data_IF_489121486339
#
_entry.id   IF_489121486339
#
_cell.length_a   1.000
_cell.length_b   1.000
_cell.length_c   1.000
_cell.angle_alpha   90.00
_cell.angle_beta   90.00
_cell.angle_gamma   90.00
#
_symmetry.space_group_name_H-M   'P 1'
#
loop_
_entity.id
_entity.type
_entity.pdbx_description
1 polymer ?
#
# COMPACT_ATOMS: atom_id res chain seq x y z
N UNK A 1 14.47 -0.86 -41.52
CA UNK A 1 14.44 -0.89 -42.88
C UNK A 1 13.23 -0.47 -43.54
N UNK A 2 13.16 -0.04 -44.09
CA UNK A 2 11.77 0.87 -44.30
C UNK A 2 10.44 0.07 -45.32
N UNK A 3 9.12 0.13 -44.42
CA UNK A 3 8.16 -0.61 -45.09
C UNK A 3 7.70 -0.01 -46.52
N UNK A 4 8.43 -0.63 -47.60
CA UNK A 4 7.69 -0.14 -48.62
C UNK A 4 5.90 -0.68 -49.27
N UNK A 5 5.45 1.21 -48.84
CA UNK A 5 4.13 0.98 -48.63
C UNK A 5 4.13 1.06 -50.58
N UNK A 6 4.66 0.97 -51.63
CA UNK A 6 4.33 1.41 -52.45
C UNK A 6 4.01 0.35 -53.79
N UNK A 7 4.01 0.37 -54.56
CA UNK A 7 3.83 -0.62 -55.62
C UNK A 7 4.72 -1.23 -56.25
N UNK A 8 5.09 -2.35 -56.20
CA UNK A 8 6.82 -3.32 -56.32
C UNK A 8 6.77 -3.32 -58.04
N UNK A 9 5.50 -3.07 -58.92
CA UNK A 9 5.69 -3.19 -60.33
C UNK A 9 5.91 -1.46 -60.80
N UNK A 10 5.28 -0.45 -60.33
CA UNK A 10 5.47 0.65 -60.30
C UNK A 10 6.61 0.97 -59.69
N UNK A 11 7.50 1.42 -58.83
CA UNK A 11 8.64 1.29 -58.36
C UNK A 11 9.48 0.93 -58.85
N UNK A 12 9.62 -0.17 -59.42
CA UNK A 12 10.75 -0.81 -60.53
C UNK A 12 10.78 0.04 -61.79
N UNK A 13 9.28 0.56 -62.25
CA UNK A 13 9.37 1.91 -63.20
C UNK A 13 9.83 3.17 -62.60
N UNK A 14 10.15 3.75 -61.61
CA UNK A 14 10.47 4.92 -61.13
C UNK A 14 9.30 5.62 -60.07
N UNK A 15 8.17 4.67 -60.54
CA UNK A 15 6.48 5.73 -59.73
C UNK A 15 6.65 4.97 -58.57
N UNK A 16 6.64 5.91 -57.58
CA UNK A 16 5.52 5.40 -55.95
C UNK A 16 4.19 5.63 -55.25
N UNK A 17 3.45 4.86 -55.76
CA UNK A 17 2.30 4.53 -55.65
C UNK A 17 1.73 4.42 -54.42
N UNK A 18 1.11 4.78 -53.67
CA UNK A 18 1.01 4.02 -52.20
C UNK A 18 -0.99 3.38 -52.05
N UNK A 19 -1.39 3.74 -53.24
CA UNK A 19 -2.89 2.82 -53.14
C UNK A 19 -2.97 1.52 -53.90
N UNK A 20 -2.79 0.86 -52.68
CA UNK A 20 -1.84 -0.68 -52.80
C UNK A 20 -2.95 -1.39 -52.57
N UNK A 21 -2.84 -2.96 -53.21
CA UNK A 21 -3.68 -4.44 -52.87
C UNK A 21 -2.55 -5.39 -52.78
N UNK A 22 -2.97 -6.32 -51.80
CA UNK A 22 -1.43 -7.25 -51.60
C UNK A 22 -1.74 -8.37 -52.69
N UNK A 23 -0.79 -8.96 -53.73
CA UNK A 23 -0.86 -10.05 -54.46
C UNK A 23 -0.36 -11.26 -53.44
N UNK A 24 -1.51 -12.07 -52.82
CA UNK A 24 -0.91 -13.25 -52.15
C UNK A 24 -0.15 -14.46 -53.19
N UNK A 25 -0.29 -14.53 -54.36
CA UNK A 25 0.53 -15.27 -55.56
C UNK A 25 2.18 -14.12 -55.51
N UNK A 26 2.14 -13.13 -55.65
CA UNK A 26 3.41 -12.53 -55.27
C UNK A 26 4.00 -12.02 -54.29
N UNK A 27 3.50 -12.42 -53.11
CA UNK A 27 3.97 -11.22 -51.53
C UNK A 27 4.43 -9.87 -51.97
N UNK A 28 3.73 -9.21 -53.03
CA UNK A 28 4.07 -8.08 -53.49
C UNK A 28 3.00 -7.39 -53.09
N UNK A 29 3.25 -6.06 -52.85
CA UNK A 29 1.71 -4.60 -52.98
C UNK A 29 1.39 -4.30 -54.51
N UNK A 30 0.36 -4.33 -55.13
CA UNK A 30 0.32 -3.62 -56.46
C UNK A 30 -0.64 -2.41 -56.28
N UNK A 31 -0.31 -1.88 -57.37
CA UNK A 31 -1.17 -0.67 -57.29
C UNK A 31 -2.77 -1.04 -58.48
N UNK A 32 -4.37 -0.30 -58.21
CA UNK A 32 -5.38 -0.82 -59.16
C UNK A 32 -4.93 -1.17 -60.47
N UNK A 33 -3.72 -0.42 -61.28
CA UNK A 33 -3.66 -1.07 -62.12
C UNK A 33 -2.98 -2.30 -62.64
N UNK A 34 -2.07 -2.24 -61.73
CA UNK A 34 -1.09 -3.51 -61.82
C UNK A 34 -1.88 -5.08 -61.28
N UNK A 35 -2.99 -4.68 -60.61
CA UNK A 35 -3.76 -5.44 -60.01
C UNK A 35 -5.07 -6.05 -61.20
N UNK A 36 -5.44 -5.38 -61.99
CA UNK A 36 -5.79 -5.77 -63.31
C UNK A 36 -5.38 -6.91 -64.27
N UNK A 37 -4.04 -6.39 -64.22
CA UNK A 37 -2.98 -7.62 -64.96
C UNK A 37 -2.94 -8.49 -63.83
N UNK A 38 -2.88 -8.93 -62.91
CA UNK A 38 -2.32 -9.94 -62.17
C UNK A 38 -3.49 -10.87 -61.87
N UNK A 39 -4.62 -10.18 -62.38
CA UNK A 39 -6.24 -10.69 -61.89
C UNK A 39 -6.30 -11.76 -63.04
N UNK A 40 -5.72 -11.16 -64.58
CA UNK A 40 -5.51 -11.46 -66.12
C UNK A 40 -4.64 -12.65 -66.35
N UNK A 41 -3.67 -12.86 -65.50
CA UNK A 41 -2.77 -13.76 -65.92
C UNK A 41 -3.36 -15.15 -65.80
N UNK A 42 -2.28 -15.79 -66.35
CA UNK A 42 -2.39 -17.67 -66.45
C UNK A 42 -1.88 -18.09 -65.51
N UNK A 43 -2.01 -18.51 -64.33
CA UNK A 43 -3.52 -18.78 -63.67
C UNK A 43 -3.29 -17.28 -63.21
N UNK A 44 -4.94 -17.25 -62.98
CA UNK A 44 -5.45 -15.72 -62.17
C UNK A 44 -4.54 -15.51 -60.82
N UNK A 45 -3.78 -14.46 -60.67
CA UNK A 45 -3.49 -14.25 -59.15
C UNK A 45 -4.31 -13.89 -58.20
N UNK A 46 -4.58 -14.15 -57.28
CA UNK A 46 -5.20 -13.56 -56.22
C UNK A 46 -4.62 -12.87 -55.50
N UNK A 47 -5.75 -11.55 -55.81
CA UNK A 47 -4.84 -10.35 -55.24
C UNK A 47 -6.38 -9.44 -54.01
N UNK A 48 -6.00 -9.29 -52.88
CA UNK A 48 -6.72 -8.80 -52.01
C UNK A 48 -7.00 -7.38 -51.47
N UNK A 49 -7.55 -6.71 -51.32
CA UNK A 49 -7.68 -5.30 -50.77
C UNK A 49 -6.95 -5.38 -49.26
N UNK A 50 -5.75 -3.97 -49.08
CA UNK A 50 -5.79 -3.97 -48.23
C UNK A 50 -6.78 -3.18 -46.67
N UNK A 51 -8.09 -2.93 -47.22
CA UNK A 51 -9.43 -2.57 -46.33
C UNK A 51 -9.84 -4.30 -45.83
N UNK A 52 -9.62 -5.44 -46.67
CA UNK A 52 -10.07 -6.58 -46.35
C UNK A 52 -9.17 -6.87 -45.54
N UNK A 53 -7.76 -7.17 -45.52
CA UNK A 53 -6.72 -7.83 -44.71
C UNK A 53 -6.43 -6.71 -43.27
N UNK A 54 -6.91 -6.30 -42.80
CA UNK A 54 -7.03 -5.24 -41.77
C UNK A 54 -5.37 -5.28 -40.90
N UNK A 55 -4.92 -4.35 -41.45
CA UNK A 55 -3.35 -3.75 -40.89
C UNK A 55 -2.57 -5.13 -40.50
N UNK A 56 -2.39 -6.42 -41.75
CA UNK A 56 -1.42 -7.09 -41.18
C UNK A 56 0.14 -6.60 -41.35
N UNK A 57 0.64 -6.54 -40.13
CA UNK A 57 2.46 -6.36 -39.77
C UNK A 57 3.32 -6.53 -41.23
N UNK A 58 4.28 -5.39 -41.75
CA UNK A 58 4.87 -5.73 -43.23
C UNK A 58 5.58 -6.88 -42.73
N UNK A 59 5.80 -7.09 -41.82
CA UNK A 59 6.70 -8.36 -41.71
C UNK A 59 5.89 -9.92 -41.66
N UNK A 60 5.00 -10.08 -41.46
CA UNK A 60 3.95 -10.98 -41.82
C UNK A 60 3.85 -11.21 -43.06
N UNK A 61 3.73 -9.99 -43.74
CA UNK A 61 3.42 -10.09 -45.50
C UNK A 61 4.20 -10.23 -46.10
N UNK A 62 5.49 -10.21 -45.69
CA UNK A 62 6.95 -10.66 -46.88
C UNK A 62 7.45 -11.94 -46.27
N UNK A 63 6.64 -12.84 -46.02
CA UNK A 63 7.17 -14.70 -46.43
C UNK A 63 7.70 -14.71 -47.59
N UNK A 64 9.42 -15.17 -48.05
CA UNK A 64 9.29 -15.50 -49.59
C UNK A 64 8.29 -16.44 -49.27
N UNK A 65 8.38 -17.15 -50.83
CA UNK A 65 8.03 -18.16 -51.06
C UNK A 65 9.41 -18.67 -51.91
N UNK A 66 10.20 -18.26 -51.84
CA UNK A 66 11.24 -19.19 -52.18
C UNK A 66 11.76 -20.05 -51.02
N UNK A 67 12.70 -20.64 -51.12
CA UNK A 67 13.54 -21.59 -49.79
C UNK A 67 14.50 -20.67 -49.30
N UNK A 68 14.88 -20.25 -48.19
CA UNK A 68 16.12 -19.76 -47.64
C UNK A 68 17.39 -19.98 -48.12
N UNK A 69 17.53 -21.65 -48.47
CA UNK A 69 18.68 -22.40 -48.82
C UNK A 69 19.12 -22.26 -50.17
N UNK A 70 17.95 -22.12 -51.21
CA UNK A 70 18.27 -22.15 -52.46
C UNK A 70 16.87 -21.04 -53.15
N UNK A 71 17.83 -20.03 -53.20
CA UNK A 71 16.94 -18.75 -53.26
C UNK A 71 16.23 -18.79 -54.83
N UNK A 72 16.34 -20.06 -55.75
CA UNK A 72 15.74 -19.77 -57.01
C UNK A 72 14.29 -21.29 -57.12
N UNK A 73 14.48 -21.71 -55.78
CA UNK A 73 13.31 -22.52 -55.93
C UNK A 73 12.42 -22.45 -54.80
N UNK A 74 10.87 -22.72 -55.66
CA UNK A 74 10.21 -22.55 -54.47
C UNK A 74 9.55 -23.34 -53.48
N UNK A 75 9.41 -23.13 -52.26
CA UNK A 75 8.47 -23.68 -51.25
C UNK A 75 7.41 -24.63 -51.87
N UNK A 76 7.35 -25.66 -51.93
CA UNK A 76 6.49 -26.78 -52.50
C UNK A 76 6.42 -28.09 -51.02
N UNK A 77 6.96 -28.55 -50.56
CA UNK A 77 7.31 -29.37 -49.13
C UNK A 77 7.16 -28.81 -47.87
N UNK A 78 6.83 -29.78 -46.50
CA UNK A 78 6.71 -29.32 -45.45
C UNK A 78 7.60 -30.50 -44.72
N UNK A 79 8.48 -30.53 -44.23
CA UNK A 79 9.40 -31.99 -43.18
C UNK A 79 8.59 -31.92 -41.99
N UNK A 80 7.11 -32.53 -41.52
CA UNK A 80 7.04 -32.24 -40.06
C UNK A 80 8.26 -33.35 -38.93
N UNK A 81 8.77 -33.56 -39.38
CA UNK A 81 10.32 -33.83 -38.10
C UNK A 81 11.06 -33.06 -38.01
N UNK A 82 10.90 -31.80 -38.39
CA UNK A 82 12.17 -30.44 -38.40
C UNK A 82 10.92 -29.44 -38.33
N UNK A 83 9.52 -29.01 -38.28
CA UNK A 83 8.46 -28.16 -38.58
C UNK A 83 9.09 -27.43 -39.42
N UNK A 84 9.86 -27.63 -41.10
CA UNK A 84 10.09 -26.09 -41.77
C UNK A 84 9.49 -26.60 -42.82
N UNK A 85 9.46 -25.73 -44.07
CA UNK A 85 8.41 -25.62 -45.33
C UNK A 85 10.22 -25.52 -46.06
N UNK A 86 10.50 -26.26 -47.21
CA UNK A 86 11.74 -26.45 -47.90
C UNK A 86 11.08 -26.61 -49.58
N UNK A 87 12.29 -26.51 -50.34
CA UNK A 87 12.12 -26.82 -51.52
C UNK A 87 12.53 -28.59 -51.76
N UNK A 88 12.68 -28.87 -53.24
CA UNK A 88 12.81 -29.94 -53.54
C UNK A 88 14.25 -30.44 -53.32
N UNK A 89 15.27 -29.39 -53.84
CA UNK A 89 16.71 -29.45 -53.77
C UNK A 89 17.01 -29.64 -52.16
N UNK A 90 16.00 -29.38 -51.07
CA UNK A 90 16.64 -29.57 -49.59
C UNK A 90 16.67 -31.19 -49.22
N UNK A 91 15.58 -31.71 -50.08
CA UNK A 91 15.46 -33.17 -49.49
C UNK A 91 16.54 -34.30 -49.45
N UNK A 92 17.40 -34.00 -50.75
CA UNK A 92 18.32 -34.68 -50.99
C UNK A 92 19.45 -33.98 -49.86
N UNK A 93 19.78 -33.23 -49.69
CA UNK A 93 20.57 -32.55 -48.65
C UNK A 93 20.79 -32.38 -47.74
N UNK A 94 19.46 -32.19 -47.15
CA UNK A 94 19.17 -32.45 -45.64
C UNK A 94 18.00 -32.35 -44.75
N UNK A 95 17.40 -33.93 -45.47
CA UNK A 95 16.53 -33.98 -45.42
C UNK A 95 16.34 -35.58 -46.19
N UNK A 96 17.21 -36.05 -45.96
CA UNK A 96 17.42 -37.29 -46.67
C UNK A 96 17.05 -38.54 -46.01
N UNK A 97 17.19 -38.11 -45.00
CA UNK A 97 16.56 -39.91 -43.90
C UNK A 97 15.56 -39.43 -43.40
N UNK A 98 14.55 -38.10 -43.84
CA UNK A 98 13.34 -37.61 -43.09
C UNK A 98 12.32 -38.39 -43.37
N UNK A 99 11.45 -39.09 -42.98
CA UNK A 99 10.63 -40.32 -42.71
C UNK A 99 9.06 -39.52 -43.65
N UNK A 100 9.30 -38.38 -42.61
CA UNK A 100 7.50 -37.73 -42.69
C UNK A 100 7.46 -36.18 -43.54
N UNK A 101 7.83 -36.10 -44.61
CA UNK A 101 7.55 -35.03 -45.59
C UNK A 101 6.13 -34.91 -46.52
N UNK A 102 5.73 -34.18 -46.32
CA UNK A 102 4.29 -34.01 -47.43
C UNK A 102 4.76 -32.73 -48.18
N UNK A 103 3.35 -32.38 -49.19
CA UNK A 103 3.01 -31.58 -49.98
C UNK A 103 3.02 -30.35 -48.97
N UNK A 104 3.16 -28.68 -49.30
CA UNK A 104 2.98 -27.80 -48.31
C UNK A 104 1.64 -27.51 -48.85
N UNK A 105 0.61 -27.69 -49.47
CA UNK A 105 -0.98 -28.07 -49.59
C UNK A 105 -1.37 -28.43 -48.74
N UNK A 106 -1.34 -29.77 -48.40
CA UNK A 106 -1.67 -30.65 -47.21
C UNK A 106 -1.17 -30.31 -45.81
N UNK A 107 -0.16 -30.18 -45.74
CA UNK A 107 0.18 -29.05 -44.45
C UNK A 107 -0.63 -27.94 -44.44
N UNK A 108 -0.46 -27.12 -45.47
CA UNK A 108 -1.55 -26.04 -44.87
C UNK A 108 -3.42 -26.66 -45.28
N UNK A 109 -3.70 -27.10 -45.90
CA UNK A 109 -5.43 -27.65 -45.57
C UNK A 109 -5.37 -28.49 -43.63
N UNK A 110 -4.62 -29.24 -43.26
CA UNK A 110 -4.21 -29.34 -41.88
C UNK A 110 -4.00 -28.63 -40.89
N UNK A 111 -3.38 -27.18 -41.61
CA UNK A 111 -3.82 -25.77 -40.56
C UNK A 111 -4.74 -25.08 -40.54
N UNK A 112 -5.71 -24.90 -41.98
CA UNK A 112 -6.83 -24.84 -42.29
C UNK A 112 -8.05 -25.30 -41.39
N UNK A 113 -8.02 -26.65 -41.71
CA UNK A 113 -8.88 -27.69 -41.21
C UNK A 113 -8.90 -28.08 -39.62
N UNK A 114 -7.59 -27.69 -39.02
CA UNK A 114 -7.34 -28.23 -37.71
C UNK A 114 -7.64 -27.11 -36.95
N UNK A 115 -7.27 -27.56 -35.49
CA UNK A 115 -6.90 -26.63 -34.66
C UNK A 115 -6.11 -25.57 -34.52
N UNK A 116 -5.06 -25.27 -35.03
CA UNK A 116 -4.11 -24.86 -34.89
C UNK A 116 -4.00 -23.24 -34.58
N UNK A 117 -4.78 -22.87 -35.56
CA UNK A 117 -5.64 -21.55 -36.16
C UNK A 117 -6.10 -21.41 -34.80
N UNK A 118 -6.78 -21.51 -34.38
CA UNK A 118 -8.05 -21.43 -33.17
C UNK A 118 -7.10 -21.81 -31.67
N UNK A 119 -5.68 -22.30 -31.42
CA UNK A 119 -4.92 -22.27 -30.39
C UNK A 119 -4.09 -21.49 -30.40
N UNK A 120 -3.54 -20.96 -31.69
CA UNK A 120 -2.88 -19.44 -31.58
C UNK A 120 -3.95 -18.21 -31.60
N UNK A 121 -5.11 -18.15 -31.85
CA UNK A 121 -5.75 -16.94 -31.57
C UNK A 121 -5.94 -16.91 -30.02
N UNK A 122 -6.02 -18.21 -29.25
CA UNK A 122 -6.67 -18.53 -27.97
C UNK A 122 -5.26 -17.90 -27.04
N UNK A 123 -4.37 -18.67 -27.38
CA UNK A 123 -2.17 -18.09 -26.85
C UNK A 123 -2.51 -16.36 -26.99
N UNK A 124 -2.74 -15.77 -28.06
CA UNK A 124 -2.51 -14.35 -28.80
C UNK A 124 -3.23 -13.55 -27.86
N UNK A 125 -4.66 -13.82 -27.68
CA UNK A 125 -5.61 -13.44 -26.65
C UNK A 125 -5.12 -13.17 -25.12
N UNK A 126 -4.54 -14.76 -24.71
CA UNK A 126 -4.51 -14.63 -23.39
C UNK A 126 -2.92 -13.82 -23.03
N UNK A 127 -2.18 -13.23 -24.12
CA UNK A 127 -0.89 -12.70 -24.06
C UNK A 127 -1.47 -11.38 -24.12
N UNK A 128 -2.30 -10.97 -25.23
CA UNK A 128 -2.93 -9.61 -24.54
C UNK A 128 -3.40 -9.31 -23.06
N UNK A 129 -3.98 -10.26 -22.77
CA UNK A 129 -4.90 -10.01 -21.47
C UNK A 129 -3.78 -9.57 -19.94
N UNK A 130 -2.85 -10.98 -20.39
CA UNK A 130 -1.61 -10.59 -19.09
C UNK A 130 -0.67 -9.47 -19.74
N UNK A 131 -0.93 -8.68 -20.64
CA UNK A 131 0.10 -8.18 -21.19
C UNK A 131 -1.07 -6.31 -20.45
N UNK A 132 -2.01 -6.36 -20.71
CA UNK A 132 -2.96 -5.71 -20.41
C UNK A 132 -3.10 -5.20 -18.65
N UNK A 133 -2.68 -6.53 -18.24
CA UNK A 133 -3.20 -6.72 -16.64
C UNK A 133 -1.67 -6.00 -15.35
N UNK A 134 -0.99 -6.29 -16.48
CA UNK A 134 0.38 -6.00 -16.35
C UNK A 134 0.72 -4.29 -16.20
N UNK A 135 -0.02 -3.82 -17.56
CA UNK A 135 -0.18 -2.15 -17.70
C UNK A 135 -1.04 -1.72 -16.51
N UNK A 136 -1.82 -2.23 -16.12
CA UNK A 136 -2.65 -1.75 -15.18
C UNK A 136 -2.41 -1.49 -14.18
N UNK A 137 -1.69 -3.07 -13.35
CA UNK A 137 -0.66 -3.09 -12.26
C UNK A 137 0.20 -1.92 -12.42
N UNK A 138 1.13 -1.78 -13.40
CA UNK A 138 2.04 -0.81 -13.33
C UNK A 138 1.56 0.49 -12.99
N UNK A 139 0.74 0.85 -13.56
CA UNK A 139 -0.61 2.74 -12.86
C UNK A 139 -0.58 2.38 -11.63
N UNK A 140 -1.32 1.42 -11.61
CA UNK A 140 -1.33 1.40 -9.74
C UNK A 140 -0.41 1.24 -8.75
N UNK A 141 1.06 0.52 -9.11
CA UNK A 141 1.80 1.00 -8.63
C UNK A 141 2.29 2.25 -8.74
N UNK A 142 2.43 2.83 -9.75
CA UNK A 142 2.60 4.53 -10.11
C UNK A 142 2.11 5.63 -8.96
N UNK A 143 0.54 5.16 -9.17
CA UNK A 143 -0.19 5.84 -8.28
C UNK A 143 0.32 5.28 -6.93
N UNK A 144 0.54 4.35 -6.26
CA UNK A 144 0.39 4.04 -4.91
C UNK A 144 1.79 4.33 -4.39
N UNK A 145 2.97 4.59 -5.28
CA UNK A 145 4.13 4.81 -5.16
C UNK A 145 4.10 6.66 -4.80
N UNK A 146 3.56 6.97 -5.43
CA UNK A 146 3.49 8.64 -5.25
C UNK A 146 2.38 8.48 -3.82
N UNK A 147 1.12 8.13 -3.91
CA UNK A 147 0.82 7.91 -2.41
C UNK A 147 1.59 7.94 -0.90
N UNK A 148 2.64 6.81 -1.19
CA UNK A 148 3.52 6.35 -0.34
C UNK A 148 4.69 7.63 0.03
N UNK A 149 5.08 8.06 -1.27
CA UNK A 149 6.30 9.43 -1.28
C UNK A 149 5.16 10.53 -0.12
N UNK A 150 4.42 10.88 -0.76
CA UNK A 150 3.33 12.00 0.49
C UNK A 150 3.29 11.41 1.57
N UNK A 151 2.47 10.09 2.12
CA UNK A 151 2.75 9.87 3.45
C UNK A 151 4.06 10.12 4.00
N UNK A 152 5.18 9.49 3.24
CA UNK A 152 6.55 9.49 4.42
C UNK A 152 6.74 10.91 4.29
N UNK A 153 6.75 11.62 3.36
CA UNK A 153 6.80 13.29 3.66
C UNK A 153 5.81 13.93 4.59
N UNK A 154 4.67 13.50 4.92
CA UNK A 154 3.55 13.96 5.77
C UNK A 154 4.26 13.39 7.03
N UNK A 155 4.54 12.36 7.15
CA UNK A 155 5.21 11.75 8.54
C UNK A 155 6.60 12.33 9.00
N UNK A 156 7.04 12.68 8.17
CA UNK A 156 8.60 13.35 8.40
C UNK A 156 8.26 14.79 9.08
N UNK A 157 7.17 15.62 8.60
CA UNK A 157 6.79 17.25 8.91
C UNK A 157 6.54 17.04 10.16
N UNK A 158 5.30 15.50 10.38
CA UNK A 158 4.66 15.49 11.74
C UNK A 158 5.23 15.34 13.14
N UNK A 159 6.59 14.30 12.51
CA UNK A 159 7.61 13.93 13.66
C UNK A 159 8.59 15.58 14.30
N UNK A 160 8.65 16.18 13.10
CA UNK A 160 9.38 17.51 13.26
C UNK A 160 8.54 18.19 14.45
N UNK A 161 7.37 18.75 13.81
CA UNK A 161 6.54 19.09 14.62
C UNK A 161 6.00 18.68 15.91
N UNK A 162 5.93 17.51 16.32
CA UNK A 162 5.96 16.63 17.76
C UNK A 162 7.29 17.25 18.42
N UNK A 163 8.19 16.91 17.88
CA UNK A 163 9.49 17.31 18.88
C UNK A 163 9.28 18.92 18.57
N UNK A 164 9.02 19.83 18.25
CA UNK A 164 9.24 20.71 18.64
C UNK A 164 8.12 21.26 19.58
N UNK A 165 6.85 20.98 19.33
CA UNK A 165 5.66 20.75 20.70
C UNK A 165 5.91 20.32 22.13
N UNK A 166 6.92 19.67 21.84
CA UNK A 166 7.88 19.06 23.10
C UNK A 166 8.63 19.71 24.08
N UNK A 167 9.43 19.97 22.61
CA UNK A 167 10.63 21.40 23.30
C UNK A 167 9.54 22.70 24.09
N UNK A 168 8.47 23.29 23.07
CA UNK A 168 8.29 24.48 23.51
C UNK A 168 7.62 24.25 24.69
N UNK A 169 6.84 22.85 25.60
CA UNK A 169 5.94 22.60 26.31
C UNK A 169 7.27 22.44 27.84
N UNK A 170 8.16 21.83 27.50
CA UNK A 170 9.22 21.91 28.24
C UNK A 170 9.44 23.52 29.08
N UNK A 171 10.03 23.92 27.65
CA UNK A 171 10.48 25.49 28.13
C UNK A 171 9.33 26.38 28.99
N UNK A 172 7.69 25.70 28.65
CA UNK A 172 6.98 26.58 29.06
C UNK A 172 7.09 26.40 30.52
N UNK A 173 7.03 25.14 31.36
CA UNK A 173 6.82 24.29 32.62
C UNK A 173 8.31 24.79 33.05
N UNK A 174 9.70 25.37 32.88
CA UNK A 174 10.79 25.95 32.97
C UNK A 174 10.16 27.39 33.84
N UNK A 175 9.70 28.07 32.71
CA UNK A 175 9.18 29.59 32.85
C UNK A 175 8.25 29.68 34.04
N UNK A 176 7.41 28.83 34.29
CA UNK A 176 6.34 28.77 35.55
C UNK A 176 7.19 28.11 36.76
N UNK A 177 8.06 27.44 36.77
CA UNK A 177 8.55 27.14 38.00
C UNK A 177 9.72 28.50 38.28
N UNK A 178 10.26 29.59 36.96
CA UNK A 178 10.77 30.18 37.30
C UNK A 178 9.95 31.48 38.27
N UNK A 179 8.68 31.43 37.38
CA UNK A 179 7.77 32.71 38.12
C UNK A 179 7.28 32.20 39.33
N UNK A 180 6.99 31.00 39.58
CA UNK A 180 6.53 30.66 40.87
C UNK A 180 7.37 30.63 41.82
N UNK A 181 9.04 30.45 41.71
CA UNK A 181 9.99 30.34 42.61
C UNK A 181 10.28 32.36 42.90
N UNK A 182 10.18 32.59 41.88
CA UNK A 182 10.40 34.16 41.68
C UNK A 182 9.20 35.32 42.49
N UNK A 183 8.04 34.22 42.27
CA UNK A 183 6.76 35.10 43.33
C UNK A 183 7.11 34.48 44.80
N UNK A 184 7.21 33.60 44.91
CA UNK A 184 7.46 33.03 46.53
C UNK A 184 8.73 33.60 47.19
N UNK A 185 9.86 33.88 46.57
CA UNK A 185 11.18 34.93 47.28
C UNK A 185 10.55 36.14 47.07
N UNK A 186 10.21 37.11 46.43
CA UNK A 186 9.63 38.19 46.35
C UNK A 186 8.32 38.48 47.61
N UNK A 187 7.65 37.44 47.73
CA UNK A 187 6.60 37.47 49.10
C UNK A 187 7.64 37.26 50.26
N UNK A 188 8.43 36.44 50.10
CA UNK A 188 9.25 36.35 51.81
C UNK A 188 9.88 37.64 51.79
N UNK A 189 10.64 38.12 50.87
CA UNK A 189 11.59 39.44 51.03
C UNK A 189 10.30 40.45 51.50
N UNK A 190 9.43 40.17 50.74
CA UNK A 190 8.85 41.70 51.03
C UNK A 190 8.35 41.62 52.67
N UNK A 191 7.69 40.81 53.52
CA UNK A 191 7.71 40.31 54.61
C UNK A 191 8.62 40.86 55.25
N UNK A 192 10.12 40.38 54.99
CA UNK A 192 11.11 40.74 55.86
C UNK A 192 10.97 41.76 55.49
N UNK A 193 11.38 42.82 54.52
CA UNK A 193 11.57 44.23 54.43
C UNK A 193 10.24 44.98 55.54
N UNK A 194 9.12 44.34 55.25
CA UNK A 194 8.25 45.58 56.56
C UNK A 194 8.78 45.19 57.49
N UNK A 195 8.64 43.97 58.28
CA UNK A 195 9.00 43.76 60.14
C UNK A 195 10.55 44.66 59.88
N UNK A 196 10.99 44.50 58.79
CA UNK A 196 12.44 45.86 59.29
C UNK A 196 12.06 46.98 59.34
N UNK A 197 11.06 47.47 58.22
CA UNK A 197 10.75 48.90 58.49
C UNK A 197 9.96 48.87 59.44
N UNK A 198 9.62 48.27 60.23
CA UNK A 198 8.15 48.57 61.26
C UNK A 198 8.99 48.82 62.14
N UNK A 199 10.39 47.65 62.47
CA UNK A 199 11.44 47.87 63.70
C UNK A 199 12.32 49.07 63.89
N UNK A 200 12.40 49.81 62.55
CA UNK A 200 13.36 50.87 62.01
C UNK A 200 12.47 52.06 62.82
N UNK A 201 11.28 52.13 62.20
CA UNK A 201 9.84 53.39 62.77
C UNK A 201 10.14 53.35 63.96
N UNK A 202 9.48 52.17 64.79
CA UNK A 202 9.81 52.04 66.29
C UNK A 202 10.89 52.20 67.05
N UNK A 203 11.89 52.20 66.59
CA UNK A 203 13.65 52.47 66.84
C UNK A 203 13.44 54.00 66.74
N UNK A 204 13.27 54.68 65.79
CA UNK A 204 13.42 56.36 65.84
C UNK A 204 12.40 56.96 66.75
N UNK A 205 11.29 56.68 66.63
CA UNK A 205 10.07 57.22 67.63
C UNK A 205 10.81 56.81 69.07
N UNK A 206 10.93 55.93 69.60
CA UNK A 206 11.58 55.55 70.84
C UNK A 206 12.94 56.54 70.79
N UNK A 207 14.17 56.87 70.05
CA UNK A 207 15.14 57.38 69.86
C UNK A 207 14.53 59.04 70.17
N UNK A 208 13.54 59.38 69.51
CA UNK A 208 12.73 60.90 69.69
C UNK A 208 12.18 60.81 70.89
N UNK A 209 11.50 60.28 71.39
CA UNK A 209 10.97 60.34 72.92
C UNK A 209 11.77 60.05 73.96
N UNK A 210 12.90 59.62 73.88
CA UNK A 210 13.77 59.62 75.13
C UNK A 210 14.57 61.32 74.91
N UNK A 211 14.91 61.67 73.88
CA UNK A 211 15.35 63.10 73.82
C UNK A 211 14.53 64.25 74.50
N UNK A 212 13.03 63.62 73.95
CA UNK A 212 12.29 64.89 74.98
C UNK A 212 11.71 64.75 76.07
N UNK A 213 11.93 63.25 76.43
CA UNK A 213 11.76 63.40 78.04
C UNK A 213 12.88 63.68 78.88
N UNK A 214 13.65 63.63 78.23
CA UNK A 214 15.41 64.11 79.33
C UNK A 214 15.24 65.48 79.32
N UNK A 215 14.45 66.70 77.69
CA UNK A 215 14.18 68.05 78.29
C UNK A 215 13.37 68.54 79.53
N UNK A 216 11.93 67.71 79.50
CA UNK A 216 10.32 68.16 80.27
C UNK A 216 10.21 67.30 81.25
N UNK A 217 10.77 66.41 81.95
CA UNK A 217 9.95 65.56 82.87
C UNK A 217 11.32 65.39 84.16
N UNK A 218 10.90 64.81 85.20
CA UNK A 218 10.98 64.80 86.69
C UNK A 218 12.33 63.28 86.30
N UNK A 219 13.26 63.82 87.47
CA UNK A 219 14.09 62.57 87.31
C UNK A 219 13.93 61.30 87.68
N UNK A 220 13.22 60.98 88.69
CA UNK A 220 12.45 59.15 88.77
C UNK A 220 11.77 59.14 87.38
N UNK A 221 10.97 59.74 87.05
CA UNK A 221 10.33 58.65 85.73
C UNK A 221 11.10 58.81 84.84
N UNK A 222 11.77 59.98 84.58
CA UNK A 222 13.12 59.51 83.44
C UNK A 222 14.18 58.39 83.71
N UNK A 223 14.60 58.12 85.21
CA UNK A 223 15.33 57.03 85.34
C UNK A 223 14.33 55.64 85.42
N UNK A 224 13.20 55.75 85.55
CA UNK A 224 11.63 54.65 85.20
C UNK A 224 11.73 54.11 83.68
N UNK A 225 11.74 55.35 82.91
CA UNK A 225 11.47 55.22 81.30
C UNK A 225 12.66 54.48 80.75
N UNK A 226 13.83 54.93 81.01
CA UNK A 226 15.09 54.52 80.75
C UNK A 226 15.72 53.04 80.60
N UNK A 227 14.89 52.54 82.37
CA UNK A 227 15.12 51.33 83.00
C UNK A 227 13.95 50.57 81.72
N UNK A 228 12.92 50.37 81.72
CA UNK A 228 11.88 50.21 80.59
C UNK A 228 12.57 49.86 79.12
N UNK A 229 13.18 50.98 78.35
CA UNK A 229 13.38 50.93 77.34
C UNK A 229 14.61 50.45 76.97
N UNK A 230 15.57 50.78 77.99
CA UNK A 230 16.87 49.10 77.79
C UNK A 230 16.25 47.81 77.52
N UNK A 231 15.92 47.42 78.56
CA UNK A 231 15.32 46.19 78.34
C UNK A 231 14.43 45.56 76.96
N UNK A 232 13.69 46.74 76.77
CA UNK A 232 12.86 46.79 75.33
C UNK A 232 14.02 46.48 74.21
N UNK A 233 14.54 47.46 74.42
CA UNK A 233 16.17 47.87 73.13
C UNK A 233 16.80 46.10 72.95
N UNK A 234 17.13 46.10 74.28
CA UNK A 234 17.87 44.64 74.12
C UNK A 234 16.98 43.66 73.45
N UNK A 235 15.92 43.55 73.78
CA UNK A 235 15.00 42.33 73.02
C UNK A 235 15.06 42.53 71.35
N UNK A 236 14.74 43.88 70.96
CA UNK A 236 14.79 44.32 69.66
C UNK A 236 16.19 44.28 69.33
N UNK A 237 17.46 44.01 69.63
CA UNK A 237 18.61 43.92 69.16
C UNK A 237 18.97 42.53 68.65
N UNK A 238 18.32 41.78 69.64
CA UNK A 238 18.18 40.18 69.96
C UNK A 238 17.20 39.51 68.04
N UNK A 239 16.20 40.46 68.05
CA UNK A 239 15.30 39.88 67.14
C UNK A 239 16.08 40.66 65.86
N UNK A 240 16.77 41.80 65.65
CA UNK A 240 17.37 42.25 64.55
C UNK A 240 19.13 41.26 63.95
N UNK A 241 19.56 40.74 65.20
CA UNK A 241 20.46 39.98 64.99
C UNK A 241 19.87 38.96 64.25
N UNK A 242 18.88 38.04 64.22
CA UNK A 242 18.24 36.90 64.16
C UNK A 242 18.43 37.61 61.97
N UNK A 243 17.26 38.21 61.92
CA UNK A 243 17.49 39.05 60.55
C UNK A 243 18.76 39.06 59.78
N UNK A 244 19.61 39.47 60.33
CA UNK A 244 21.13 39.31 59.65
C UNK A 244 21.58 38.49 59.57
N UNK A 245 21.29 37.50 60.51
CA UNK A 245 21.71 36.04 59.81
C UNK A 245 20.92 35.33 58.90
N UNK A 246 19.56 35.87 58.64
CA UNK A 246 18.97 35.19 57.86
C UNK A 246 19.86 35.41 56.65
N UNK A 247 18.88 33.50 55.68
CA UNK A 247 19.48 33.69 54.35
C UNK A 247 18.96 34.53 53.17
N UNK A 248 19.61 34.74 52.29
CA UNK A 248 19.29 35.31 51.23
C UNK A 248 18.44 34.65 49.71
N UNK A 249 17.33 34.45 49.75
CA UNK A 249 16.94 33.50 48.68
C UNK A 249 17.75 34.08 47.52
N UNK A 250 18.42 33.10 46.57
CA UNK A 250 18.99 33.23 45.42
C UNK A 250 18.44 32.22 44.02
N UNK A 251 17.70 32.83 43.00
CA UNK A 251 17.61 31.94 42.10
C UNK A 251 18.22 31.07 41.02
N UNK A 252 18.51 29.91 40.87
CA UNK A 252 19.78 29.31 40.33
C UNK A 252 19.28 28.40 39.66
N UNK A 253 19.57 28.50 38.23
CA UNK A 253 18.83 27.87 37.06
C UNK A 253 20.50 26.38 37.21
N UNK A 254 20.04 25.14 36.78
CA UNK A 254 20.84 23.75 37.11
C UNK A 254 20.44 23.41 36.22
N UNK A 255 20.63 23.15 34.95
CA UNK A 255 20.43 22.62 33.43
C UNK A 255 20.84 21.03 33.81
N UNK A 256 19.87 20.26 33.13
CA UNK A 256 19.81 18.61 33.23
C UNK A 256 21.34 18.30 32.42
N UNK A 257 22.28 17.06 32.61
CA UNK A 257 22.68 16.60 32.07
C UNK A 257 23.28 16.43 30.12
N UNK A 258 21.57 16.61 29.91
CA UNK A 258 20.93 16.16 28.84
C UNK A 258 21.29 16.96 27.96
N UNK A 259 21.49 18.30 28.32
CA UNK A 259 21.37 19.95 27.40
C UNK A 259 22.49 20.33 26.78
N UNK A 260 23.85 19.37 27.16
CA UNK A 260 24.89 19.36 26.67
C UNK A 260 24.93 19.22 25.05
N UNK A 261 24.14 18.50 24.14
CA UNK A 261 24.04 17.74 23.58
C UNK A 261 22.80 17.17 22.16
N UNK A 262 21.80 18.55 22.15
CA UNK A 262 20.75 17.99 21.53
C UNK A 262 20.93 17.54 20.17
N UNK A 263 21.85 17.53 19.37
CA UNK A 263 22.49 16.92 18.31
C UNK A 263 22.47 15.60 18.45
N UNK A 264 23.01 15.39 19.79
CA UNK A 264 23.54 14.08 20.01
C UNK A 264 22.07 13.27 20.43
N UNK A 265 20.77 13.93 20.96
CA UNK A 265 20.03 13.21 21.51
C UNK A 265 18.64 12.91 19.86
N UNK A 266 18.79 13.82 18.88
CA UNK A 266 17.90 13.39 17.79
C UNK A 266 19.36 14.03 16.47
N UNK A 267 20.04 12.89 16.02
CA UNK A 267 21.03 13.14 14.93
C UNK A 267 20.49 12.60 13.86
N UNK A 268 19.81 11.99 13.69
CA UNK A 268 18.56 11.73 12.41
C UNK A 268 17.51 11.93 12.39
N UNK A 269 16.58 11.97 11.56
CA UNK A 269 15.10 11.39 11.47
C UNK A 269 14.49 10.46 10.74
N UNK A 270 15.82 9.83 10.24
CA UNK A 270 15.51 8.82 9.73
C UNK A 270 15.69 8.28 8.24
N UNK A 271 16.02 7.02 8.14
CA UNK A 271 16.49 6.63 6.39
C UNK A 271 15.43 6.75 5.22
N UNK A 272 15.03 6.31 3.95
CA UNK A 272 14.83 6.22 3.05
C UNK A 272 15.24 4.82 2.78
N UNK A 273 14.92 3.70 2.63
CA UNK A 273 15.40 2.28 1.94
C UNK A 273 13.91 2.26 0.75
N UNK A 274 14.98 1.64 -0.22
CA UNK A 274 13.73 1.08 -1.31
C UNK A 274 14.34 -0.34 -1.46
N UNK A 275 13.03 -1.35 -1.32
CA UNK A 275 12.86 -2.70 -1.23
C UNK A 275 12.34 -2.92 -1.90
N UNK A 276 12.68 -3.80 -3.32
CA UNK A 276 12.22 -4.24 -4.75
C UNK A 276 11.57 -5.86 -3.95
N UNK A 277 10.24 -5.93 -3.84
CA UNK A 277 9.70 -6.77 -3.39
C UNK A 277 8.95 -7.91 -5.06
N UNK A 278 9.57 -8.70 -5.06
CA UNK A 278 9.66 -9.47 -6.88
C UNK A 278 8.06 -10.13 -6.40
N UNK A 279 6.81 -9.63 -7.19
CA UNK A 279 6.10 -9.78 -7.16
C UNK A 279 6.17 -11.23 -8.40
N UNK A 280 6.15 -11.97 -8.13
CA UNK A 280 5.83 -13.72 -9.02
C UNK A 280 4.42 -13.62 -9.64
N UNK A 281 4.66 -13.29 -10.98
CA UNK A 281 3.18 -13.19 -11.43
C UNK A 281 3.23 -14.96 -12.44
N UNK A 282 2.00 -15.29 -12.58
CA UNK A 282 2.11 -16.95 -12.53
C UNK A 282 2.98 -17.13 -13.82
N UNK A 283 4.17 -17.58 -14.29
CA UNK A 283 4.67 -17.85 -15.38
C UNK A 283 3.71 -18.71 -16.13
N UNK A 284 3.65 -18.77 -17.29
CA UNK A 284 3.04 -19.81 -18.45
C UNK A 284 4.02 -20.28 -18.74
N UNK A 285 4.03 -21.66 -18.07
CA UNK A 285 4.96 -23.07 -18.32
C UNK A 285 4.40 -23.72 -19.52
N UNK A 286 5.52 -23.49 -20.51
CA UNK A 286 4.89 -24.27 -21.85
C UNK A 286 5.43 -25.51 -21.70
N UNK A 287 4.80 -26.83 -22.05
CA UNK A 287 5.58 -28.33 -22.08
C UNK A 287 6.34 -28.45 -23.20
N UNK A 288 6.79 -29.43 -23.53
CA UNK A 288 7.50 -29.96 -24.55
C UNK A 288 7.15 -30.14 -25.96
N UNK A 289 5.85 -30.17 -25.64
CA UNK A 289 4.49 -30.46 -27.02
C UNK A 289 3.83 -29.09 -26.72
N UNK A 290 4.34 -28.03 -26.41
CA UNK A 290 3.17 -26.64 -26.39
C UNK A 290 2.35 -26.74 -26.07
N UNK A 291 1.92 -27.95 -25.18
CA UNK A 291 0.39 -27.30 -24.59
C UNK A 291 0.49 -26.86 -22.84
N UNK A 292 -0.12 -26.08 -22.70
CA UNK A 292 0.26 -25.10 -21.39
C UNK A 292 -0.53 -25.68 -20.47
N UNK A 293 0.30 -26.70 -19.66
CA UNK A 293 0.17 -26.60 -18.30
C UNK A 293 -0.47 -26.06 -17.38
N UNK A 294 -1.52 -25.53 -17.04
CA UNK A 294 -1.82 -24.85 -15.45
C UNK A 294 -1.41 -25.91 -14.45
N UNK A 295 -0.30 -25.35 -13.78
CA UNK A 295 -0.03 -26.36 -12.78
C UNK A 295 -0.69 -25.30 -11.84
N UNK A 296 -1.85 -25.80 -11.19
CA UNK A 296 -2.71 -25.59 -10.03
C UNK A 296 -1.83 -25.81 -8.53
N UNK A 297 -0.56 -24.85 -8.55
CA UNK A 297 -0.06 -24.43 -7.42
C UNK A 297 0.44 -23.33 -6.74
N UNK A 298 -0.61 -22.66 -5.88
CA UNK A 298 -0.62 -21.64 -5.08
C UNK A 298 -1.37 -20.74 -4.86
N UNK A 299 -2.46 -21.11 -4.15
CA UNK A 299 -3.70 -20.34 -3.90
C UNK A 299 -3.07 -19.96 -2.33
N UNK A 300 -2.44 -18.91 -2.52
CA UNK A 300 -2.20 -17.87 -1.81
C UNK A 300 -3.77 -16.54 -2.34
N UNK A 301 -4.54 -16.22 -1.51
CA UNK A 301 -5.97 -15.82 -2.03
C UNK A 301 -5.78 -14.12 -0.91
N UNK A 302 -4.38 -13.39 -1.51
CA UNK A 302 -4.52 -12.39 -0.56
C UNK A 302 -5.90 -11.52 -0.92
N UNK A 303 -6.61 -11.46 -0.14
CA UNK A 303 -7.34 -10.72 -0.16
C UNK A 303 -8.13 -9.09 -0.14
N UNK A 304 -7.70 -8.38 0.90
CA UNK A 304 -7.70 -7.26 1.74
C UNK A 304 -6.84 -6.52 2.39
N UNK A 305 -6.30 -5.08 1.54
CA UNK A 305 -5.27 -4.37 2.19
C UNK A 305 -5.90 -3.30 2.58
N UNK A 306 -5.32 -3.38 4.04
CA UNK A 306 -5.74 -1.89 5.42
C UNK A 306 -4.22 -1.37 5.36
N UNK A 307 -3.89 0.01 5.49
CA UNK A 307 -2.44 0.40 5.48
C UNK A 307 -1.64 0.20 6.73
N UNK A 308 -1.70 -0.90 7.59
CA UNK A 308 -0.63 -1.32 8.74
C UNK A 308 -0.01 -2.93 8.19
N UNK A 309 -1.02 -3.88 7.51
CA UNK A 309 -1.24 -5.12 8.23
C UNK A 309 -2.02 -6.04 7.15
N UNK A 310 -0.98 -7.18 6.65
CA UNK A 310 -1.60 -8.10 5.21
C UNK A 310 -1.98 -9.36 5.76
N UNK A 311 -3.57 -9.54 5.76
CA UNK A 311 -3.67 -11.45 6.02
C UNK A 311 -3.81 -12.53 5.05
N UNK A 312 -3.08 -13.26 5.58
CA UNK A 312 -3.09 -14.47 4.47
C UNK A 312 -3.84 -15.77 5.29
N UNK A 313 -4.27 -17.02 4.76
CA UNK A 313 -4.13 -18.30 5.16
C UNK A 313 -3.80 -19.21 3.97
N UNK A 314 -3.05 -20.45 4.91
CA UNK A 314 -2.67 -22.00 4.32
C UNK A 314 -3.59 -22.51 5.42
N UNK A 315 -4.34 -23.62 5.07
CA UNK A 315 -5.04 -24.85 5.60
C UNK A 315 -5.55 -24.08 6.50
N UNK A 316 -4.87 -24.18 8.22
CA UNK A 316 -5.59 -23.65 9.51
C UNK A 316 -4.66 -22.16 9.41
N UNK A 317 -4.07 -22.15 9.44
CA UNK A 317 -2.98 -20.93 9.96
C UNK A 317 -3.37 -19.57 9.00
N UNK A 318 -3.96 -18.60 9.78
CA UNK A 318 -3.29 -17.16 9.81
C UNK A 318 -2.17 -16.99 9.64
N UNK A 319 -1.60 -16.04 8.10
CA UNK A 319 -0.51 -15.03 8.40
C UNK A 319 -0.87 -13.71 8.58
N UNK A 320 -0.40 -13.12 9.63
CA UNK A 320 -0.41 -11.94 9.48
C UNK A 320 0.95 -10.83 9.59
N UNK A 321 1.40 -10.48 8.39
CA UNK A 321 2.20 -9.83 7.65
C UNK A 321 1.76 -8.47 7.89
N UNK A 322 3.27 -7.22 8.45
CA UNK A 322 3.10 -6.01 8.30
C UNK A 322 3.11 -5.38 6.97
N UNK A 323 3.05 -4.97 6.34
CA UNK A 323 2.76 -3.95 5.44
C UNK A 323 4.49 -4.14 4.51
N UNK A 324 5.26 -4.11 5.56
CA UNK A 324 6.60 -3.90 5.25
C UNK A 324 7.36 -5.06 4.87
N UNK A 325 6.95 -6.28 5.62
CA UNK A 325 6.85 -8.14 5.06
C UNK A 325 8.43 -8.18 6.04
N UNK A 326 8.21 -7.35 7.08
CA UNK A 326 9.18 -7.77 7.87
C UNK A 326 9.32 -8.43 9.23
N UNK A 327 7.74 -8.68 9.50
CA UNK A 327 7.51 -9.65 10.79
C UNK A 327 5.94 -10.49 10.32
N UNK A 328 5.98 -11.88 9.90
CA UNK A 328 4.83 -12.80 9.99
C UNK A 328 4.52 -13.37 11.17
N UNK A 329 3.67 -13.28 11.48
CA UNK A 329 3.09 -13.86 12.94
C UNK A 329 2.37 -15.14 12.32
N UNK A 330 2.37 -16.33 12.83
CA UNK A 330 1.50 -17.39 12.50
C UNK A 330 0.59 -17.34 13.49
N UNK A 331 -1.03 -17.52 13.60
CA UNK A 331 -1.64 -18.21 14.31
C UNK A 331 -2.97 -19.29 13.90
N UNK A 332 -2.62 -20.65 14.04
CA UNK A 332 -3.20 -21.50 14.46
C UNK A 332 -4.64 -21.61 14.82
N UNK A 333 -5.74 -21.87 13.60
CA UNK A 333 -6.99 -21.69 14.02
C UNK A 333 -7.36 -23.78 14.19
N UNK A 334 -8.95 -23.57 15.12
CA UNK A 334 -8.92 -24.66 15.14
C UNK A 334 -9.42 -25.42 14.10
N UNK A 335 -9.85 -24.39 12.52
CA UNK A 335 -10.75 -24.61 11.51
C UNK A 335 -9.75 -24.03 10.56
N UNK A 336 -10.20 -24.27 8.78
CA UNK A 336 -9.74 -23.94 8.09
C UNK A 336 -10.77 -22.77 8.08
N UNK A 337 -10.00 -21.35 7.55
CA UNK A 337 -11.14 -20.19 7.24
C UNK A 337 -11.48 -20.18 5.91
N UNK A 338 -12.33 -19.83 5.35
CA UNK A 338 -13.31 -19.79 3.99
C UNK A 338 -13.14 -18.35 3.54
N UNK A 339 -12.74 -17.55 4.40
CA UNK A 339 -12.73 -15.54 3.96
C UNK A 339 -12.10 -14.94 5.36
N UNK A 340 -11.88 -13.76 4.80
CA UNK A 340 -10.79 -13.22 5.89
C UNK A 340 -11.25 -11.39 5.84
N UNK A 341 -11.24 -10.53 6.79
CA UNK A 341 -10.92 -9.22 6.64
C UNK A 341 -10.39 -9.18 8.22
N UNK A 342 -9.99 -7.57 7.64
CA UNK A 342 -9.50 -6.51 9.09
C UNK A 342 -10.97 -5.87 9.19
N UNK A 343 -11.10 -6.51 10.85
CA UNK A 343 -12.27 -5.54 11.46
C UNK A 343 -11.70 -4.08 11.73
N UNK A 344 -10.44 -4.08 12.25
CA UNK A 344 -9.81 -2.35 13.01
C UNK A 344 -8.63 -3.01 13.03
N UNK A 345 -8.05 -1.58 13.56
CA UNK A 345 -6.67 -1.69 13.24
C UNK A 345 -5.61 -2.44 14.32
N UNK A 346 -6.51 -3.78 15.26
CA UNK A 346 -5.68 -4.20 16.12
C UNK A 346 -6.65 -5.54 15.57
N UNK A 347 -7.86 -6.16 14.97
CA UNK A 347 -8.60 -7.24 14.89
C UNK A 347 -8.89 -7.63 13.80
N UNK A 348 -8.87 -8.52 13.34
CA UNK A 348 -9.05 -9.68 11.99
C UNK A 348 -10.30 -10.06 12.57
N UNK A 349 -11.68 -10.54 11.53
CA UNK A 349 -12.42 -11.61 11.38
C UNK A 349 -12.06 -12.83 10.59
N UNK A 350 -12.36 -13.63 10.97
CA UNK A 350 -12.77 -14.83 10.04
C UNK A 350 -13.39 -15.95 10.18
N UNK A 351 -14.18 -16.07 8.54
CA UNK A 351 -15.37 -16.76 8.41
C UNK A 351 -14.96 -18.65 8.31
N UNK A 352 -15.42 -19.36 9.38
CA UNK A 352 -15.05 -20.44 9.27
C UNK A 352 -16.09 -21.65 9.09
N UNK A 353 -16.65 -21.29 7.48
CA UNK A 353 -17.94 -21.76 7.52
C UNK A 353 -19.32 -22.24 7.85
N UNK A 354 -19.59 -23.40 8.29
CA UNK A 354 -21.02 -23.51 9.24
C UNK A 354 -20.16 -23.47 10.65
N UNK A 355 -19.35 -23.05 11.01
CA UNK A 355 -18.95 -22.94 12.89
C UNK A 355 -19.13 -21.56 12.74
N UNK A 356 -19.06 -21.13 11.93
CA UNK A 356 -19.25 -19.49 12.25
C UNK A 356 -18.03 -18.37 11.80
N UNK A 357 -18.07 -17.34 12.90
CA UNK A 357 -17.15 -16.69 12.78
C UNK A 357 -16.41 -16.25 14.03
N UNK A 358 -14.98 -15.84 14.11
CA UNK A 358 -14.23 -15.91 14.67
C UNK A 358 -13.29 -14.52 14.99
N UNK A 359 -13.06 -13.86 16.02
CA UNK A 359 -12.55 -12.48 15.81
C UNK A 359 -11.35 -12.74 16.69
N UNK A 360 -10.29 -12.14 15.98
CA UNK A 360 -8.99 -12.62 16.06
C UNK A 360 -7.98 -10.73 16.60
N UNK A 361 -7.63 -11.05 17.65
CA UNK A 361 -6.54 -9.92 18.27
C UNK A 361 -5.16 -10.29 17.73
N UNK A 362 -5.06 -8.85 16.52
CA UNK A 362 -3.82 -9.08 16.12
C UNK A 362 -2.15 -8.56 16.69
N UNK A 363 -2.39 -8.14 18.66
CA UNK A 363 -1.93 -7.41 19.45
C UNK A 363 -1.30 -8.81 19.87
N UNK A 364 -2.44 -9.32 20.82
CA UNK A 364 -1.65 -10.69 21.41
C UNK A 364 -1.45 -11.96 20.66
N UNK A 365 -1.64 -12.20 19.14
CA UNK A 365 -1.86 -13.12 18.13
C UNK A 365 -2.76 -14.08 18.68
N UNK A 366 -3.71 -14.33 19.36
CA UNK A 366 -4.89 -15.05 20.35
C UNK A 366 -5.96 -15.22 19.19
N UNK A 367 -6.33 -16.42 18.62
CA UNK A 367 -7.95 -16.27 18.51
C UNK A 367 -9.05 -16.37 19.58
N UNK A 368 -9.69 -15.60 19.46
CA UNK A 368 -10.99 -15.42 20.57
C UNK A 368 -11.85 -16.41 20.40
N UNK A 369 -13.35 -15.76 20.81
CA UNK A 369 -14.54 -17.27 20.87
C UNK A 369 -14.86 -17.42 19.60
N UNK A 370 -15.46 -18.83 19.17
CA UNK A 370 -15.89 -18.36 17.76
C UNK A 370 -17.43 -18.32 18.11
N UNK A 371 -18.11 -17.05 17.42
CA UNK A 371 -19.07 -16.68 17.73
C UNK A 371 -19.97 -17.26 16.76
N UNK A 372 -21.14 -18.00 16.91
CA UNK A 372 -22.10 -19.29 16.02
C UNK A 372 -22.81 -18.17 15.66
N UNK A 373 -23.06 -18.60 14.04
CA UNK A 373 -23.53 -17.99 13.09
C UNK A 373 -24.98 -18.63 12.27
N UNK A 374 -26.02 -18.59 12.01
CA UNK A 374 -26.78 -19.41 11.76
C UNK A 374 -26.29 -19.46 10.00
N UNK A 375 -26.01 -20.44 9.42
CA UNK A 375 -26.00 -21.03 8.32
C UNK A 375 -24.61 -20.74 8.12
N UNK A 376 -24.05 -21.48 7.00
CA UNK A 376 -22.49 -21.55 6.53
C UNK A 376 -22.10 -20.07 6.11
N UNK A 377 -21.07 -19.18 6.67
CA UNK A 377 -20.61 -17.93 6.17
C UNK A 377 -19.57 -18.56 5.36
N UNK A 378 -19.43 -17.75 3.83
CA UNK A 378 -18.51 -17.74 3.12
C UNK A 378 -18.08 -16.46 2.23
N UNK A 379 -18.69 -15.98 2.96
CA UNK A 379 -17.90 -14.57 2.51
C UNK A 379 -17.76 -12.97 3.30
N UNK A 380 -17.22 -13.03 4.42
CA UNK A 380 -17.04 -11.75 4.86
C UNK A 380 -16.36 -10.62 4.87
N UNK A 381 -16.84 -8.95 4.65
CA UNK A 381 -16.02 -8.10 4.98
C UNK A 381 -16.44 -7.05 6.27
N UNK A 382 -15.89 -5.67 6.70
CA UNK A 382 -16.45 -5.27 7.67
C UNK A 382 -15.98 -3.09 7.54
N UNK A 383 -17.12 -2.93 7.91
CA UNK A 383 -17.05 -1.08 7.68
C UNK A 383 -17.34 -0.56 8.52
N UNK A 384 -16.47 0.32 9.34
CA UNK A 384 -17.42 1.34 10.21
C UNK A 384 -17.65 0.44 11.47
N UNK A 385 -16.73 -0.55 12.14
CA UNK A 385 -16.60 -1.46 12.89
C UNK A 385 -18.01 -2.29 12.96
N UNK A 386 -18.77 -2.46 12.16
CA UNK A 386 -19.43 -3.33 11.64
C UNK A 386 -19.07 -4.68 10.49
N UNK A 387 -19.44 -6.27 10.86
CA UNK A 387 -19.26 -7.20 9.88
C UNK A 387 -20.26 -7.76 9.53
N UNK A 388 -20.11 -7.78 7.98
CA UNK A 388 -21.26 -8.14 6.92
C UNK A 388 -20.77 -9.48 6.89
N UNK A 389 -21.96 -10.43 6.62
CA UNK A 389 -21.58 -11.60 6.44
C UNK A 389 -22.14 -12.09 5.23
N UNK A 390 -22.40 -13.18 4.00
CA UNK A 390 -22.49 -13.67 3.27
C UNK A 390 -22.89 -15.11 3.44
N UNK A 391 -23.94 -15.46 3.50
CA UNK A 391 -24.17 -16.70 3.95
C UNK A 391 -25.20 -17.57 3.35
N UNK A 392 -24.80 -18.83 3.42
CA UNK A 392 -25.71 -20.16 2.40
C UNK A 392 -26.21 -20.89 3.20
N UNK A 393 -27.78 -20.91 3.57
CA UNK A 393 -28.51 -21.80 3.90
C UNK A 393 -29.26 -23.28 3.03
N UNK A 394 -28.96 -24.27 3.68
CA UNK A 394 -29.34 -25.63 2.91
C UNK A 394 -30.78 -24.83 2.75
N UNK A 395 -31.57 -24.92 1.74
CA UNK A 395 -32.88 -25.56 2.23
C UNK A 395 -32.92 -27.27 1.76
N UNK A 396 -33.83 -27.85 2.45
CA UNK A 396 -34.47 -29.31 2.66
C UNK A 396 -34.50 -29.04 0.93
N UNK A 397 -33.82 -30.46 0.49
CA UNK A 397 -34.90 -30.43 -1.08
C UNK A 397 -34.49 -30.05 -2.30
N UNK A 398 -32.99 -29.68 -2.65
CA UNK A 398 -32.92 -29.84 -3.73
C UNK A 398 -31.23 -29.36 -4.05
N UNK A 399 -30.13 -30.05 -4.90
CA UNK A 399 -29.10 -30.00 -4.70
C UNK A 399 -28.30 -28.50 -5.71
N UNK A 400 -28.92 -27.50 -4.88
CA UNK A 400 -27.90 -26.39 -5.37
C UNK A 400 -28.57 -25.35 -4.07
N UNK A 401 -26.75 -25.05 -3.32
CA UNK A 401 -26.84 -23.80 -2.27
C UNK A 401 -27.21 -22.51 -3.10
N UNK A 402 -28.29 -21.78 -2.85
CA UNK A 402 -28.89 -20.72 -2.74
C UNK A 402 -28.51 -19.72 -2.12
N UNK A 403 -27.48 -18.55 -2.21
CA UNK A 403 -27.13 -17.37 -1.60
C UNK A 403 -28.19 -16.10 -1.73
N UNK A 404 -28.86 -15.95 -1.12
CA UNK A 404 -29.75 -14.37 -1.13
C UNK A 404 -29.80 -13.76 0.24
N UNK A 405 -28.87 -13.99 0.55
CA UNK A 405 -29.28 -12.80 2.19
C UNK A 405 -27.59 -12.43 2.69
N UNK A 406 -27.72 -10.99 2.88
CA UNK A 406 -26.61 -10.53 3.61
C UNK A 406 -26.82 -9.93 5.09
N UNK A 407 -25.86 -10.31 6.37
CA UNK A 407 -26.36 -10.27 7.10
C UNK A 407 -25.35 -9.32 8.17
N UNK A 408 -25.74 -8.58 8.80
CA UNK A 408 -25.31 -7.21 10.01
C UNK A 408 -24.90 -8.26 11.01
N UNK A 409 -23.79 -8.57 11.31
CA UNK A 409 -23.56 -9.17 12.53
C UNK A 409 -22.83 -8.34 14.06
N UNK A 410 -23.16 -8.34 14.50
CA UNK A 410 -22.41 -7.72 16.03
C UNK A 410 -21.41 -7.98 16.66
N UNK A 411 -20.26 -7.99 17.33
CA UNK A 411 -19.89 -8.39 18.50
C UNK A 411 -20.22 -9.28 19.29
N UNK A 412 -21.25 -9.11 19.97
CA UNK A 412 -21.86 -10.43 20.43
C UNK A 412 -23.17 -11.39 19.73
N UNK A 413 -22.90 -11.64 18.56
CA UNK A 413 -23.19 -12.67 17.86
C UNK A 413 -25.07 -12.31 17.57
N UNK A 414 -25.11 -11.18 17.68
CA UNK A 414 -26.77 -10.81 17.37
C UNK A 414 -26.70 -10.63 15.78
N UNK A 415 -27.79 -11.27 14.91
CA UNK A 415 -27.91 -10.88 13.52
C UNK A 415 -28.93 -9.98 13.11
N UNK A 416 -28.43 -9.18 12.24
CA UNK A 416 -29.55 -8.59 11.72
C UNK A 416 -29.82 -8.92 10.32
N UNK A 417 -30.97 -9.28 9.54
CA UNK A 417 -31.06 -9.39 7.97
C UNK A 417 -30.52 -8.22 7.57
N UNK A 418 -30.07 -7.48 6.47
CA UNK A 418 -30.26 -6.22 5.86
C UNK A 418 -30.55 -6.37 4.45
N UNK A 419 -30.29 -7.06 3.43
CA UNK A 419 -30.60 -7.38 2.74
C UNK A 419 -30.92 -8.93 1.40
N UNK A 420 -32.21 -8.58 0.74
CA UNK A 420 -32.34 -10.30 0.34
C UNK A 420 -32.84 -9.96 -1.48
N UNK A 421 -31.66 -10.61 -1.89
CA UNK A 421 -31.71 -10.65 -3.22
C UNK A 421 -31.79 -11.98 -3.57
N UNK A 422 -32.81 -12.19 -4.68
CA UNK A 422 -32.73 -13.61 -5.86
C UNK A 422 -31.11 -13.47 -6.38
N UNK A 423 -30.94 -12.20 -6.88
CA UNK A 423 -29.70 -11.90 -7.76
C UNK A 423 -28.48 -12.19 -7.13
N UNK A 424 -28.55 -12.78 -5.87
CA UNK A 424 -27.17 -13.28 -5.12
C UNK A 424 -26.69 -14.65 -5.48
N UNK A 425 -27.19 -15.17 -6.39
CA UNK A 425 -27.30 -16.80 -6.34
C UNK A 425 -25.68 -17.09 -7.26
N UNK A 426 -25.27 -16.26 -7.76
CA UNK A 426 -23.74 -16.27 -8.58
C UNK A 426 -22.94 -15.64 -8.27
N UNK A 427 -22.67 -14.87 -7.05
CA UNK A 427 -21.50 -13.75 -5.95
C UNK A 427 -21.06 -15.18 -5.28
N UNK A 428 -19.41 -14.80 -5.87
CA UNK A 428 -18.20 -15.29 -5.02
C UNK A 428 -18.21 -14.85 -3.41
N UNK A 429 -18.34 -13.44 -2.57
CA UNK A 429 -18.41 -12.75 -1.60
C UNK A 429 -19.17 -11.27 -1.48
N UNK A 430 -18.46 -10.48 -0.28
CA UNK A 430 -18.77 -9.39 -0.20
C UNK A 430 -17.63 -8.47 0.28
N UNK A 431 -17.87 -7.31 -0.43
CA UNK A 431 -16.91 -6.11 -0.74
C UNK A 431 -17.01 -4.62 -0.48
N UNK A 432 -16.35 -4.25 0.18
CA UNK A 432 -16.72 -2.46 0.24
C UNK A 432 -15.85 -1.67 -0.67
N UNK A 433 -16.43 -0.80 -1.01
CA UNK A 433 -15.33 0.13 -1.61
C UNK A 433 -15.11 1.48 -0.95
N UNK A 434 -14.03 2.21 -1.49
CA UNK A 434 -14.09 3.90 -0.85
C UNK A 434 -14.34 4.95 -0.18
N UNK A 435 -15.53 4.54 -0.40
CA UNK A 435 -16.93 5.22 0.13
C UNK A 435 -17.44 4.24 1.35
N UNK A 436 -16.95 3.20 1.84
CA UNK A 436 -17.34 2.79 2.98
C UNK A 436 -18.65 1.93 2.31
N UNK A 437 -19.61 1.73 1.48
CA UNK A 437 -20.68 1.04 0.39
C UNK A 437 -20.34 -0.29 0.58
N UNK A 438 -21.11 -0.93 0.67
CA UNK A 438 -21.21 -2.90 0.74
C UNK A 438 -21.89 -3.25 -0.46
N UNK A 439 -20.99 -3.91 -0.97
CA UNK A 439 -21.14 -4.38 -2.60
C UNK A 439 -21.14 -6.24 -2.61
N UNK A 440 -21.91 -6.89 -3.12
CA UNK A 440 -21.59 -8.45 -3.05
C UNK A 440 -20.97 -8.60 -4.50
N UNK A 441 -19.60 -9.35 -4.52
CA UNK A 441 -18.74 -9.37 -5.53
C UNK A 441 -18.91 -10.76 -6.31
N UNK A 442 -19.07 -10.60 -7.43
CA UNK A 442 -19.48 -11.43 -8.58
C UNK A 442 -17.94 -12.60 -8.58
#
# INVERSE_FOLDING_TARGET
MADSKFCAGCQRGGEDITDVAWCSDCSELVCKACSRVHEKMSPPHKVVSMKEIQQLSSSLLKLSKNCKNHPDQKIILYCCQHDKVICDSCVPISHQHCKSIISIEKAARGVKDGTAISDLERRLSNLCQVTENILSQNETTLVDLEKNRNKIKKRVSELKQNIIAHLDRLETEIHKDIDYNYKNCTESVSRSKKSIQSSSDLLATWKSDLKSLKQHTSEIHLFQVVKCLDAKTYQKELEIREIQTATVPILKYNPSESESNISKLVPDLGTITVENIQVQMPLLDIDQQGQFLVRDERKLSLKHSFPTRQLGNEGKQLFVCKLDGSNSSVIDLDYKPEDICLYDKNHAVVSLGDKGIQIIDLTSLKPGRIIKVEGACRGITSVKDKIWVKKWTSHSNNSGYQCEKVFLVSSDGKEREIYNSPDLKDADGVAVDDRGDVYVAG
#
